data_IF_326987879143
#
_entry.id   IF_326987879143
#
_cell.length_a   1.000
_cell.length_b   1.000
_cell.length_c   1.000
_cell.angle_alpha   90.00
_cell.angle_beta   90.00
_cell.angle_gamma   90.00
#
_symmetry.space_group_name_H-M   'P 1'
#
loop_
_entity.id
_entity.type
_entity.pdbx_description
1 polymer ?
#
# COMPACT_ATOMS: atom_id res chain seq x y z
N UNK A 1 1.96 0.92 15.73
CA UNK A 1 1.48 0.05 14.28
C UNK A 1 1.28 1.32 13.42
N UNK A 2 -0.03 1.89 14.06
CA UNK A 2 -0.93 2.56 12.81
C UNK A 2 0.10 3.74 12.16
N UNK A 3 1.46 4.48 12.60
CA UNK A 3 1.93 5.00 12.15
C UNK A 3 2.73 4.44 10.84
N UNK A 4 3.39 3.06 11.34
CA UNK A 4 3.99 2.16 10.77
C UNK A 4 3.19 1.82 9.17
N UNK A 5 1.67 1.84 9.38
CA UNK A 5 1.10 1.45 8.34
C UNK A 5 1.32 2.43 7.41
N UNK A 6 0.49 3.72 8.15
CA UNK A 6 0.49 4.67 7.31
C UNK A 6 1.68 5.29 6.35
N UNK A 7 3.11 5.06 6.85
CA UNK A 7 4.17 5.69 5.86
C UNK A 7 4.16 4.04 5.05
N UNK A 8 3.87 3.11 5.52
CA UNK A 8 3.51 2.07 4.09
C UNK A 8 2.61 2.40 2.93
N UNK A 9 1.60 2.77 3.44
CA UNK A 9 0.58 3.05 2.23
C UNK A 9 1.52 4.12 1.49
N UNK A 10 1.59 5.48 1.98
CA UNK A 10 2.41 6.49 1.67
C UNK A 10 3.60 6.10 0.68
N UNK A 11 4.49 5.01 1.11
CA UNK A 11 5.45 4.55 0.26
C UNK A 11 4.96 3.74 -0.81
N UNK A 12 4.09 3.09 -0.97
CA UNK A 12 3.32 2.41 -2.06
C UNK A 12 2.53 3.31 -3.08
N UNK A 13 2.29 4.39 -2.18
CA UNK A 13 1.35 5.83 -2.84
C UNK A 13 2.20 6.37 -3.49
N UNK A 14 3.51 6.85 -3.35
CA UNK A 14 4.34 7.26 -4.21
C UNK A 14 5.36 6.22 -5.04
N UNK A 15 5.31 4.85 -5.05
CA UNK A 15 5.72 4.27 -5.83
C UNK A 15 5.10 3.85 -7.31
N UNK A 16 3.45 4.10 -6.59
CA UNK A 16 2.68 3.90 -7.94
C UNK A 16 2.76 5.22 -8.45
N UNK A 17 2.87 6.73 -7.98
CA UNK A 17 3.52 7.55 -8.95
C UNK A 17 4.33 7.59 -9.72
N UNK A 18 5.63 7.03 -9.42
CA UNK A 18 6.54 6.51 -9.89
C UNK A 18 6.75 5.62 -10.99
N UNK A 19 5.73 4.74 -11.01
CA UNK A 19 5.91 3.96 -11.67
C UNK A 19 4.81 3.79 -13.32
N UNK A 20 3.30 5.30 -13.01
CA UNK A 20 2.92 5.64 -13.89
C UNK A 20 3.61 7.16 -14.72
N UNK A 21 4.34 7.64 -13.89
CA UNK A 21 5.37 8.95 -14.40
C UNK A 21 6.29 7.90 -15.25
N UNK A 22 6.78 7.00 -15.16
CA UNK A 22 7.74 6.35 -16.08
C UNK A 22 6.96 5.52 -16.85
N UNK A 23 6.76 5.84 -18.63
CA UNK A 23 6.30 4.64 -19.12
C UNK A 23 7.22 3.15 -19.07
N UNK A 24 8.36 3.18 -19.56
CA UNK A 24 8.82 1.98 -19.66
C UNK A 24 9.17 1.43 -17.78
N UNK A 25 8.28 1.61 -17.20
CA UNK A 25 8.35 0.69 -15.90
C UNK A 25 6.38 -0.23 -15.89
N UNK A 26 5.75 -0.02 -16.92
CA UNK A 26 4.48 -0.41 -17.01
C UNK A 26 3.90 -0.41 -18.27
N UNK A 27 4.72 -0.21 -19.31
CA UNK A 27 4.29 -1.08 -20.35
C UNK A 27 4.81 -2.47 -21.27
N UNK A 28 4.78 -2.66 -22.35
CA UNK A 28 4.58 -4.13 -23.10
C UNK A 28 4.61 -5.55 -21.88
N UNK A 29 4.82 -5.85 -21.56
CA UNK A 29 5.65 -7.36 -20.08
C UNK A 29 5.48 -6.68 -18.96
N UNK A 30 5.63 -5.13 -18.54
CA UNK A 30 5.71 -4.77 -17.47
C UNK A 30 3.87 -4.04 -17.06
N UNK A 31 2.87 -3.87 -17.51
CA UNK A 31 1.81 -3.43 -18.33
C UNK A 31 0.92 -3.86 -16.44
N UNK A 32 1.35 -5.10 -15.96
CA UNK A 32 0.94 -5.51 -15.09
C UNK A 32 1.30 -4.69 -13.58
N UNK A 33 2.84 -4.08 -13.37
CA UNK A 33 3.16 -3.27 -12.53
C UNK A 33 2.52 -2.41 -11.62
N UNK A 34 1.86 -1.41 -12.31
CA UNK A 34 1.31 -0.44 -11.41
C UNK A 34 -0.01 -1.48 -10.21
N UNK A 35 -0.65 -2.38 -10.54
CA UNK A 35 -1.17 -3.14 -9.74
C UNK A 35 -0.59 -3.55 -8.29
N UNK A 36 0.81 -3.86 -8.35
CA UNK A 36 1.83 -4.34 -7.22
C UNK A 36 1.71 -3.09 -5.91
N UNK A 37 1.58 -1.87 -6.36
CA UNK A 37 1.30 -0.70 -5.23
C UNK A 37 -0.11 -0.42 -5.47
N UNK A 38 -0.80 -0.78 -6.10
CA UNK A 38 -2.64 -0.69 -6.01
C UNK A 38 -3.20 -1.83 -5.03
N UNK A 39 -2.53 -2.80 -4.55
CA UNK A 39 -2.33 -3.66 -3.72
C UNK A 39 -2.29 -3.48 -2.87
N UNK A 40 -0.32 -3.46 -2.36
CA UNK A 40 -0.07 -2.93 -1.45
C UNK A 40 -0.95 -1.55 -0.73
N UNK A 41 -1.66 -0.58 -1.40
CA UNK A 41 -2.27 0.81 -0.86
C UNK A 41 -3.20 -0.02 -0.15
N UNK A 42 -4.09 -0.57 -1.08
CA UNK A 42 -5.57 -1.55 -0.86
C UNK A 42 -5.34 -2.40 0.64
N UNK A 43 -4.36 -3.30 0.25
CA UNK A 43 -4.29 -4.34 2.04
C UNK A 43 -3.34 -3.44 2.94
N UNK A 44 -2.70 -2.68 3.23
CA UNK A 44 -2.65 -1.34 4.04
C UNK A 44 -3.69 -0.47 4.45
N UNK A 45 -4.65 -0.31 3.78
CA UNK A 45 -5.90 0.52 4.38
C UNK A 45 -6.39 -0.39 5.25
N UNK A 46 -6.78 -1.82 4.60
CA UNK A 46 -7.74 -2.94 5.14
C UNK A 46 -7.51 -3.12 6.50
N UNK A 47 -5.95 -3.15 6.22
CA UNK A 47 -5.05 -3.64 7.69
C UNK A 47 -5.27 -2.13 8.60
N UNK A 48 -5.43 -1.30 8.73
CA UNK A 48 -4.92 0.11 9.02
C UNK A 48 -6.55 0.45 9.18
N UNK A 49 -7.80 0.55 8.71
CA UNK A 49 -9.18 0.21 9.15
C UNK A 49 -9.42 -0.92 10.04
N UNK A 50 -8.81 -1.96 9.91
CA UNK A 50 -8.65 -3.44 10.99
C UNK A 50 -8.59 -2.82 12.31
N UNK A 51 -7.06 -2.62 12.56
CA UNK A 51 -6.37 -2.33 13.29
C UNK A 51 -6.92 -0.86 13.90
N UNK A 52 -7.39 0.12 13.63
CA UNK A 52 -8.06 1.42 14.13
C UNK A 52 -9.56 1.10 14.69
N UNK A 53 -10.27 0.00 14.33
CA UNK A 53 -11.46 -0.64 14.54
C UNK A 53 -11.61 -1.20 16.44
N UNK A 54 -9.97 -1.07 16.55
CA UNK A 54 -9.77 -2.38 18.07
C UNK A 54 -9.41 -3.38 17.56
N UNK A 55 -9.64 -4.20 16.60
CA UNK A 55 -9.67 -5.53 16.17
C UNK A 55 -7.81 -5.84 16.17
N UNK A 56 -7.34 -4.65 16.26
CA UNK A 56 -5.86 -5.29 16.26
C UNK A 56 -5.20 -4.67 17.47
N UNK A 57 -5.72 -4.61 18.16
CA UNK A 57 -5.24 -4.26 19.94
C UNK A 57 -4.72 -6.08 20.33
N UNK A 58 -3.37 -5.77 20.12
CA UNK A 58 -2.88 -6.51 21.60
C UNK A 58 -2.92 -5.89 22.84
N UNK A 59 -4.05 -5.10 23.20
CA UNK A 59 -3.88 -4.46 24.77
C UNK A 59 -4.66 -6.09 25.32
N UNK A 60 -4.73 -7.06 25.21
CA UNK A 60 -4.69 -8.26 25.80
C UNK A 60 -3.61 -8.85 26.30
N UNK A 61 -2.36 -8.33 26.08
CA UNK A 61 -0.75 -8.89 26.35
C UNK A 61 -0.60 -7.78 27.46
#
# INVERSE_FOLDING_TARGET
MQRVTLLGIVGWAIALAVILLVPSLHEGERDWWPWVPVYGIVLGLLGYVYVRRGRGNASAA
#
